data_IF_582567365927
#
_entry.id   IF_582567365927
#
_cell.length_a   1.000
_cell.length_b   1.000
_cell.length_c   1.000
_cell.angle_alpha   90.00
_cell.angle_beta   90.00
_cell.angle_gamma   90.00
#
_symmetry.space_group_name_H-M   'P 1'
#
loop_
_entity.id
_entity.type
_entity.pdbx_description
1 polymer ?
#
# COMPACT_ATOMS: atom_id res chain seq x y z
N UNK A 1 -16.72 -23.15 20.04
CA UNK A 1 -16.65 -21.45 20.03
C UNK A 1 -15.94 -21.39 19.27
N UNK A 2 -15.57 -21.12 18.07
CA UNK A 2 -14.56 -20.03 17.40
C UNK A 2 -14.12 -18.93 17.78
N UNK A 3 -12.98 -18.90 18.30
CA UNK A 3 -12.66 -17.47 18.77
C UNK A 3 -11.98 -16.84 17.72
N UNK A 4 -12.54 -15.67 17.80
CA UNK A 4 -12.32 -14.48 16.35
C UNK A 4 -10.66 -14.16 16.66
N UNK A 5 -9.87 -14.83 15.80
CA UNK A 5 -8.47 -14.34 15.36
C UNK A 5 -8.33 -13.40 14.47
N UNK A 6 -7.70 -12.35 14.64
CA UNK A 6 -7.31 -11.05 13.83
C UNK A 6 -6.86 -11.41 12.54
N UNK A 7 -7.17 -11.27 11.43
CA UNK A 7 -6.44 -10.77 10.26
C UNK A 7 -4.73 -10.76 10.37
N UNK A 8 -4.67 -10.48 11.30
CA UNK A 8 -3.00 -9.83 11.56
C UNK A 8 -2.13 -11.38 11.50
N UNK A 9 -2.71 -11.88 12.66
CA UNK A 9 -2.12 -13.14 13.13
C UNK A 9 -2.11 -14.01 12.45
N UNK A 10 -3.24 -14.49 11.64
CA UNK A 10 -3.59 -15.33 10.80
C UNK A 10 -2.03 -15.10 9.53
N UNK A 11 -2.07 -14.22 9.42
CA UNK A 11 -1.08 -13.70 8.32
C UNK A 11 -0.07 -13.72 8.70
N UNK A 12 -0.21 -13.56 10.18
CA UNK A 12 1.70 -13.85 10.65
C UNK A 12 1.97 -15.40 10.81
N UNK A 13 0.69 -16.25 10.85
CA UNK A 13 0.88 -18.13 11.16
C UNK A 13 1.07 -18.66 10.28
N UNK A 14 0.44 -18.07 8.69
CA UNK A 14 1.05 -18.86 7.44
C UNK A 14 1.78 -18.26 6.97
N UNK A 15 2.49 -16.90 7.32
CA UNK A 15 4.27 -16.34 6.75
C UNK A 15 3.71 -15.82 5.82
N UNK A 16 2.36 -15.29 5.04
CA UNK A 16 1.94 -14.93 4.18
C UNK A 16 1.86 -13.41 4.47
N UNK A 17 2.41 -12.13 3.44
CA UNK A 17 2.04 -10.79 3.47
C UNK A 17 1.02 -10.72 2.98
N UNK A 18 0.20 -9.55 3.44
CA UNK A 18 -0.99 -8.99 2.99
C UNK A 18 -0.95 -8.95 1.45
N UNK A 19 -2.50 -8.89 0.91
CA UNK A 19 -2.53 -8.31 -0.59
C UNK A 19 -2.33 -7.22 -1.30
N UNK A 20 -2.15 -6.10 -0.33
CA UNK A 20 -1.39 -4.85 -0.54
C UNK A 20 -0.15 -4.82 -0.83
N UNK A 21 0.43 -5.50 -0.22
CA UNK A 21 2.12 -5.72 0.39
C UNK A 21 2.14 -6.37 -1.00
N UNK A 22 1.29 -7.53 -1.29
CA UNK A 22 1.89 -8.22 -2.91
C UNK A 22 1.88 -7.37 -4.31
N UNK A 23 0.29 -6.60 -4.06
CA UNK A 23 0.40 -6.13 -5.47
C UNK A 23 1.05 -4.59 -5.39
N UNK A 24 1.95 -3.92 -4.25
CA UNK A 24 2.71 -3.04 -4.13
C UNK A 24 4.32 -3.66 -5.43
N UNK A 25 4.19 -4.80 -4.36
CA UNK A 25 5.98 -5.36 -4.98
C UNK A 25 5.44 -5.99 -6.13
N UNK A 26 4.49 -6.09 -6.65
CA UNK A 26 4.09 -6.78 -8.14
C UNK A 26 4.06 -5.15 -9.10
N UNK A 27 3.84 -4.55 -8.95
CA UNK A 27 3.55 -3.60 -9.73
C UNK A 27 5.11 -3.24 -9.47
N UNK A 28 5.70 -2.92 -8.69
CA UNK A 28 7.14 -2.32 -8.18
C UNK A 28 8.08 -3.03 -9.67
N UNK A 29 7.99 -4.46 -9.54
CA UNK A 29 8.73 -5.44 -10.07
C UNK A 29 8.57 -5.08 -11.89
N UNK A 30 7.60 -5.00 -11.93
CA UNK A 30 6.84 -4.98 -13.27
C UNK A 30 7.70 -3.59 -13.84
N UNK A 31 7.13 -2.30 -13.05
CA UNK A 31 7.41 -0.88 -13.66
C UNK A 31 8.94 -0.83 -13.79
N UNK A 32 10.14 -1.51 -12.57
CA UNK A 32 11.15 -1.58 -12.99
C UNK A 32 11.89 -2.20 -13.87
N UNK A 33 10.86 -3.41 -14.49
CA UNK A 33 11.48 -4.32 -15.67
C UNK A 33 11.10 -3.65 -16.95
N UNK A 34 10.24 -3.40 -17.19
CA UNK A 34 9.92 -1.88 -18.35
C UNK A 34 11.32 -1.10 -18.42
N UNK A 35 11.08 -0.22 -17.04
CA UNK A 35 12.32 1.08 -17.44
C UNK A 35 13.63 0.22 -17.88
N UNK A 36 13.51 -1.20 -17.60
CA UNK A 36 14.80 -1.51 -17.92
C UNK A 36 15.23 -1.81 -19.58
N UNK A 37 13.88 -2.12 -19.85
CA UNK A 37 13.51 -2.54 -21.73
C UNK A 37 14.38 -1.85 -22.39
N UNK A 38 14.91 -2.04 -23.51
CA UNK A 38 15.51 -0.91 -24.93
C UNK A 38 14.41 -0.09 -24.92
N UNK A 39 14.80 1.16 -25.19
CA UNK A 39 13.49 2.39 -25.66
C UNK A 39 12.50 1.73 -26.65
N UNK A 40 13.14 1.45 -27.84
CA UNK A 40 12.55 0.95 -29.21
C UNK A 40 11.60 -0.43 -28.62
N UNK A 41 11.88 -1.22 -27.89
CA UNK A 41 10.48 -2.13 -27.30
C UNK A 41 9.31 -1.58 -26.94
N UNK A 42 7.97 -1.53 -27.85
CA UNK A 42 6.84 -1.34 -27.57
C UNK A 42 6.09 -1.13 -26.06
N UNK A 43 6.76 -1.91 -25.32
CA UNK A 43 6.17 -2.14 -24.06
C UNK A 43 6.39 -0.98 -23.07
N UNK A 44 7.78 -0.57 -23.15
CA UNK A 44 8.53 0.70 -23.01
C UNK A 44 7.60 1.80 -23.67
N UNK A 45 7.46 2.34 -25.08
CA UNK A 45 7.16 2.85 -25.89
C UNK A 45 5.85 2.93 -25.43
N UNK A 46 4.66 2.03 -24.86
CA UNK A 46 2.99 2.06 -24.66
C UNK A 46 3.35 2.63 -23.24
N UNK A 47 4.50 2.48 -21.88
CA UNK A 47 4.55 2.62 -20.57
C UNK A 47 4.70 4.15 -20.60
N UNK A 48 5.98 4.73 -21.49
CA UNK A 48 5.88 6.08 -21.80
C UNK A 48 4.88 6.58 -21.65
N UNK A 49 4.07 6.39 -22.80
CA UNK A 49 2.47 7.19 -23.50
C UNK A 49 1.79 7.02 -22.90
N UNK A 50 1.43 5.86 -21.98
CA UNK A 50 0.17 5.87 -21.22
C UNK A 50 0.79 6.80 -19.99
N UNK A 51 2.48 7.07 -19.52
CA UNK A 51 2.00 7.87 -18.28
C UNK A 51 2.15 9.60 -18.71
N UNK A 52 2.46 9.86 -20.17
CA UNK A 52 2.48 10.99 -20.33
C UNK A 52 1.06 11.63 -20.70
N UNK A 53 0.47 10.95 -21.46
CA UNK A 53 -0.57 11.20 -22.32
C UNK A 53 -1.91 9.93 -21.52
N UNK A 54 -1.88 9.80 -20.74
CA UNK A 54 -3.03 8.34 -20.35
C UNK A 54 -4.31 8.86 -19.78
N UNK A 55 -5.24 8.23 -20.35
CA UNK A 55 -6.90 8.92 -20.31
C UNK A 55 -7.16 9.29 -19.02
N UNK A 56 -7.16 10.32 -18.32
CA UNK A 56 -7.63 10.80 -17.30
C UNK A 56 -9.59 10.71 -17.51
N UNK A 57 -10.19 9.95 -16.38
CA UNK A 57 -11.44 9.70 -16.06
C UNK A 57 -12.09 11.04 -15.67
N UNK A 58 -12.87 11.64 -15.91
CA UNK A 58 -13.50 13.22 -15.74
C UNK A 58 -14.09 13.32 -14.41
N UNK A 59 -14.65 12.27 -13.92
CA UNK A 59 -15.51 12.24 -13.09
C UNK A 59 -15.65 11.21 -11.82
N UNK A 60 -14.29 10.45 -11.75
CA UNK A 60 -14.37 9.24 -10.42
C UNK A 60 -13.08 8.62 -10.17
N UNK A 61 -13.17 8.02 -8.90
CA UNK A 61 -12.71 7.23 -8.05
C UNK A 61 -11.57 6.14 -8.38
N UNK A 62 -11.00 6.18 -9.80
CA UNK A 62 -9.92 4.77 -9.81
C UNK A 62 -8.86 6.28 -10.41
N UNK A 63 -7.45 6.23 -9.71
CA UNK A 63 -6.32 6.51 -10.21
C UNK A 63 -6.22 6.43 -11.61
N UNK A 64 -5.43 7.29 -11.84
CA UNK A 64 -4.78 6.87 -13.61
C UNK A 64 -3.55 6.61 -12.97
N UNK A 65 -3.30 5.54 -14.47
CA UNK A 65 -1.55 4.67 -14.20
C UNK A 65 -0.84 4.55 -13.58
N UNK A 66 -0.49 6.46 -14.12
CA UNK A 66 1.33 7.22 -13.20
C UNK A 66 0.52 7.56 -12.02
N UNK A 67 -0.74 7.92 -11.33
CA UNK A 67 -0.80 7.93 -9.47
C UNK A 67 -1.09 6.70 -8.88
N UNK A 68 -0.97 5.55 -9.94
CA UNK A 68 -1.25 4.51 -9.07
C UNK A 68 0.21 4.14 -8.79
N UNK A 69 0.96 4.31 -9.82
CA UNK A 69 2.72 4.13 -9.72
C UNK A 69 3.32 5.34 -8.95
N UNK A 70 3.10 6.41 -9.00
CA UNK A 70 3.39 7.45 -7.75
C UNK A 70 2.83 6.98 -6.32
N UNK A 71 1.44 6.36 -6.10
CA UNK A 71 1.40 6.00 -4.96
C UNK A 71 2.14 4.62 -4.39
N UNK A 72 2.04 3.70 -5.12
CA UNK A 72 3.06 2.68 -4.67
C UNK A 72 4.48 3.09 -4.35
N UNK A 73 5.24 3.84 -5.37
CA UNK A 73 6.37 4.61 -4.90
C UNK A 73 6.28 5.04 -3.58
N UNK A 74 5.37 5.81 -3.02
CA UNK A 74 5.62 6.76 -1.89
C UNK A 74 5.03 5.76 -1.33
N UNK A 75 4.40 4.85 -0.90
CA UNK A 75 3.86 3.76 -0.34
C UNK A 75 4.99 2.84 0.59
N UNK A 76 6.62 2.83 -0.63
CA UNK A 76 7.66 2.45 -0.29
C UNK A 76 8.52 2.76 -0.08
N UNK A 77 8.37 4.32 0.54
CA UNK A 77 9.58 5.19 0.62
C UNK A 77 10.72 5.34 -0.10
N UNK A 78 10.33 5.27 -1.67
CA UNK A 78 11.20 5.24 -2.51
C UNK A 78 11.30 7.02 -3.60
N UNK A 79 12.09 7.43 -4.10
CA UNK A 79 12.03 8.58 -4.59
C UNK A 79 11.43 7.70 -6.55
N UNK A 80 11.01 8.42 -7.50
CA UNK A 80 10.76 8.40 -8.74
C UNK A 80 12.02 7.86 -9.39
N UNK A 81 13.10 8.70 -9.25
CA UNK A 81 14.71 9.24 -9.87
C UNK A 81 15.43 7.92 -9.29
N UNK A 82 15.15 7.75 -8.01
CA UNK A 82 15.96 6.48 -7.67
C UNK A 82 15.77 5.28 -8.45
N UNK A 83 14.51 4.83 -8.99
CA UNK A 83 13.68 3.46 -9.25
C UNK A 83 14.50 4.07 -10.74
N UNK A 84 14.59 5.11 -11.43
CA UNK A 84 15.65 5.39 -13.13
C UNK A 84 16.91 5.08 -12.71
N UNK A 85 18.05 5.24 -11.86
CA UNK A 85 19.06 4.96 -11.41
C UNK A 85 19.35 3.77 -11.67
N UNK A 86 18.26 3.35 -10.27
CA UNK A 86 19.37 2.15 -9.99
C UNK A 86 18.55 1.11 -10.83
N UNK A 87 17.21 1.15 -11.76
CA UNK A 87 16.70 0.25 -13.26
C UNK A 87 17.93 -0.44 -13.75
N UNK A 88 19.28 0.42 -13.68
CA UNK A 88 20.80 -0.52 -13.97
C UNK A 88 21.47 -1.37 -13.33
N UNK A 89 21.07 -1.34 -11.86
CA UNK A 89 21.42 -2.48 -10.86
C UNK A 89 20.09 -2.94 -10.48
N UNK A 90 20.47 -4.30 -11.09
CA UNK A 90 18.95 -5.32 -10.45
C UNK A 90 19.15 -5.57 -9.09
N UNK A 91 20.21 -5.56 -8.47
CA UNK A 91 20.37 -6.20 -7.28
C UNK A 91 19.73 -5.27 -6.05
N UNK A 92 20.31 -3.70 -6.57
CA UNK A 92 20.08 -2.85 -5.83
C UNK A 92 18.56 -2.67 -6.08
N UNK A 93 18.23 -2.28 -6.80
CA UNK A 93 16.53 -2.64 -6.58
C UNK A 93 15.50 -3.51 -6.25
N UNK A 94 15.97 -4.34 -6.31
CA UNK A 94 15.12 -5.65 -5.64
C UNK A 94 15.37 -5.38 -4.29
N UNK A 95 16.74 -5.15 -3.48
CA UNK A 95 16.78 -4.89 -2.24
C UNK A 95 16.14 -3.85 -1.41
N UNK A 96 16.11 -2.25 -2.26
CA UNK A 96 14.94 -1.48 -2.33
C UNK A 96 13.60 -2.26 -2.01
N UNK A 97 13.51 -2.43 -3.25
CA UNK A 97 11.70 -2.64 -3.69
C UNK A 97 11.58 -4.05 -1.66
N UNK A 98 12.45 -4.73 -1.86
CA UNK A 98 11.92 -5.81 -1.01
C UNK A 98 12.09 -4.99 0.52
N UNK A 99 13.12 -4.08 0.70
CA UNK A 99 13.47 -3.09 2.38
C UNK A 99 11.71 -2.51 2.32
N UNK A 100 11.23 -1.85 1.30
CA UNK A 100 10.12 -1.09 1.08
C UNK A 100 8.78 -1.40 1.44
N UNK A 101 8.77 -2.75 0.79
CA UNK A 101 7.81 -3.93 1.10
C UNK A 101 7.18 -4.69 2.32
N UNK A 102 8.72 -4.38 2.78
CA UNK A 102 8.73 -4.91 4.19
C UNK A 102 8.59 -3.78 5.63
N UNK A 103 9.06 -3.24 5.44
CA UNK A 103 8.58 -1.99 6.05
C UNK A 103 7.29 -1.17 5.68
N UNK A 104 6.84 -1.30 4.94
CA UNK A 104 5.14 -0.96 4.57
C UNK A 104 4.54 -2.20 4.93
N UNK A 105 4.41 -3.28 5.20
CA UNK A 105 3.85 -4.24 5.77
C UNK A 105 4.05 -3.99 7.38
N UNK A 106 5.10 -3.59 8.21
CA UNK A 106 5.30 -3.62 9.31
C UNK A 106 4.11 -2.39 9.65
N UNK A 107 4.68 -0.93 9.31
CA UNK A 107 3.83 -0.03 9.29
C UNK A 107 2.43 -0.30 9.44
N UNK A 108 1.67 -1.42 8.41
CA UNK A 108 0.41 -1.64 8.47
C UNK A 108 -0.11 -2.61 9.87
N UNK A 109 0.98 -3.45 10.09
CA UNK A 109 0.56 -4.23 11.35
C UNK A 109 0.80 -3.76 12.69
N UNK A 110 1.49 -2.46 12.91
CA UNK A 110 1.52 -1.48 13.43
C UNK A 110 0.32 -0.86 13.71
N UNK A 111 0.01 -0.08 13.02
CA UNK A 111 -1.34 0.22 12.73
C UNK A 111 -2.67 0.21 12.93
N UNK A 112 -2.45 -1.48 12.30
CA UNK A 112 -3.77 -2.08 13.07
C UNK A 112 -3.45 -2.33 14.10
N UNK A 113 -2.58 -3.20 14.75
CA UNK A 113 -2.50 -3.61 16.23
C UNK A 113 -3.13 -2.38 17.41
N UNK A 114 -2.41 -0.82 16.80
CA UNK A 114 -2.78 0.62 17.52
C UNK A 114 -4.32 0.53 17.25
N UNK A 115 -5.12 0.44 15.92
CA UNK A 115 -6.33 0.99 15.91
C UNK A 115 -7.54 0.29 17.22
N UNK A 116 -6.86 -1.21 17.04
CA UNK A 116 -7.47 -2.28 17.76
C UNK A 116 -7.54 -2.14 19.69
N UNK A 117 -6.84 -2.00 19.89
CA UNK A 117 -6.35 -1.24 21.43
C UNK A 117 -6.93 0.28 21.43
N UNK A 118 -6.98 1.23 20.66
CA UNK A 118 -7.37 2.14 20.91
C UNK A 118 -8.92 1.82 20.64
N UNK A 119 -9.77 1.24 20.06
CA UNK A 119 -10.70 0.86 20.11
C UNK A 119 -11.72 0.16 21.58
N UNK A 120 -10.50 -0.83 21.79
CA UNK A 120 -10.71 -1.89 23.10
C UNK A 120 -10.79 -0.67 24.31
N UNK A 121 -9.52 0.63 24.02
CA UNK A 121 -9.62 1.55 25.29
C UNK A 121 -10.93 2.18 25.34
N UNK A 122 -11.70 2.85 23.84
CA UNK A 122 -13.03 3.17 23.83
C UNK A 122 -14.10 2.55 24.52
N UNK A 123 -14.27 1.36 24.09
CA UNK A 123 -15.18 0.81 24.77
C UNK A 123 -15.44 0.29 26.43
N UNK A 124 -14.13 0.63 27.01
CA UNK A 124 -13.85 0.25 28.29
C UNK A 124 -13.68 1.67 29.00
N UNK A 125 -13.72 3.04 28.38
CA UNK A 125 -13.95 4.16 28.70
C UNK A 125 -15.84 4.42 28.49
N UNK A 126 -16.44 3.93 27.61
CA UNK A 126 -17.48 3.72 27.67
C UNK A 126 -18.81 3.28 28.11
N UNK A 127 -17.83 2.15 29.02
CA UNK A 127 -18.60 1.51 29.64
C UNK A 127 -18.22 1.98 31.73
N UNK A 128 -17.44 2.46 31.52
CA UNK A 128 -16.91 3.49 32.46
C UNK A 128 -17.58 4.50 33.02
N UNK A 129 -18.27 4.62 31.88
CA UNK A 129 -18.86 6.62 32.44
C UNK A 129 -20.02 6.45 33.37
N UNK A 130 -20.01 7.52 34.11
CA UNK A 130 -21.43 7.84 35.29
C UNK A 130 -22.76 7.81 34.58
N UNK A 131 -22.74 8.38 32.69
CA UNK A 131 -23.97 8.11 32.72
C UNK A 131 -23.94 8.26 31.33
N UNK A 132 -25.28 7.56 30.85
CA UNK A 132 -25.83 7.02 29.44
C UNK A 132 -25.46 8.44 28.53
N UNK A 133 -25.26 8.26 27.34
CA UNK A 133 -25.04 9.50 26.38
C UNK A 133 -26.52 9.78 26.24
N UNK A 134 -26.89 10.95 26.61
CA UNK A 134 -28.26 11.57 26.11
C UNK A 134 -28.74 11.86 24.38
N UNK A 135 -29.42 10.63 24.26
CA UNK A 135 -29.83 10.59 23.06
C UNK A 135 -29.93 12.10 22.18
N UNK A 136 -29.44 13.07 21.37
CA UNK A 136 -29.78 14.64 21.22
C UNK A 136 -31.15 14.05 20.31
N UNK A 137 -32.32 14.77 21.17
CA UNK A 137 -33.57 14.73 20.80
C UNK A 137 -33.72 15.66 19.69
N UNK A 138 -33.62 15.22 18.48
CA UNK A 138 -33.51 16.17 17.37
C UNK A 138 -34.74 16.77 17.32
N UNK A 139 -34.69 18.25 17.78
CA UNK A 139 -35.91 19.28 17.09
C UNK A 139 -35.90 19.19 15.69
#
# INVERSE_FOLDING_TARGET
MESFTPNTDILASECITSIKAMILKHQMRWCVYIVRMMDERTPKQLFYVELAAGKRYRCKAKNSFKDSVKSTIKSLGMDPEDIRIAASDQTEVRTKVWKGVKAFEEARITHARLRRVLKKNVMTEEETRPYPKLHASRL
#
